data_IF_514119037393
#
_entry.id   IF_514119037393
#
_cell.length_a   1.000
_cell.length_b   1.000
_cell.length_c   1.000
_cell.angle_alpha   90.00
_cell.angle_beta   90.00
_cell.angle_gamma   90.00
#
_symmetry.space_group_name_H-M   'P 1'
#
loop_
_entity.id
_entity.type
_entity.pdbx_description
1 polymer ?
#
# COMPACT_ATOMS: atom_id res chain seq x y z
N UNK A 1 -1.68 -33.11 -10.21
CA UNK A 1 -2.41 -33.42 -11.46
C UNK A 1 -3.56 -32.05 -11.30
N UNK A 2 -3.41 -31.12 -12.34
CA UNK A 2 -5.17 -30.32 -12.46
C UNK A 2 -5.96 -30.79 -12.90
N UNK A 3 -6.77 -31.02 -12.29
CA UNK A 3 -8.20 -31.62 -12.38
C UNK A 3 -8.84 -30.60 -13.71
N UNK A 4 -9.08 -31.95 -14.55
CA UNK A 4 -9.77 -31.30 -16.44
C UNK A 4 -11.45 -30.61 -15.64
N UNK A 5 -11.50 -29.31 -15.68
CA UNK A 5 -12.26 -28.52 -15.59
C UNK A 5 -13.69 -29.44 -16.90
N UNK A 6 -15.02 -29.39 -16.06
CA UNK A 6 -15.54 -29.61 -17.14
C UNK A 6 -15.96 -28.92 -17.95
N UNK A 7 -15.83 -29.21 -19.18
CA UNK A 7 -16.31 -28.43 -20.50
C UNK A 7 -18.03 -27.90 -19.88
N UNK A 8 -18.05 -26.49 -20.11
CA UNK A 8 -19.20 -25.67 -20.32
C UNK A 8 -19.85 -25.83 -21.29
N UNK A 9 -21.00 -26.77 -21.37
CA UNK A 9 -21.93 -27.04 -22.97
C UNK A 9 -22.97 -25.94 -22.71
N UNK A 10 -23.08 -24.61 -23.14
CA UNK A 10 -23.77 -23.67 -23.64
C UNK A 10 -23.80 -23.75 -25.13
N UNK A 11 -25.36 -24.25 -25.47
CA UNK A 11 -25.56 -23.86 -27.10
C UNK A 11 -24.70 -22.76 -27.62
N UNK A 12 -24.57 -22.61 -28.72
CA UNK A 12 -24.09 -21.56 -29.43
C UNK A 12 -22.53 -20.95 -28.52
N UNK A 13 -22.06 -21.37 -27.71
CA UNK A 13 -20.82 -20.68 -27.01
C UNK A 13 -19.54 -21.18 -28.04
N UNK A 14 -19.41 -21.59 -28.62
CA UNK A 14 -18.59 -21.55 -30.05
C UNK A 14 -18.46 -20.16 -31.00
N UNK A 15 -19.94 -19.51 -30.98
CA UNK A 15 -19.57 -18.43 -31.98
C UNK A 15 -19.44 -17.23 -31.21
N UNK A 16 -19.80 -17.50 -30.51
CA UNK A 16 -18.95 -15.84 -29.69
C UNK A 16 -17.50 -15.27 -29.59
N UNK A 17 -17.25 -14.49 -30.75
CA UNK A 17 -16.40 -13.61 -30.84
C UNK A 17 -16.46 -12.63 -29.57
N UNK A 18 -15.39 -13.04 -28.57
CA UNK A 18 -15.07 -11.90 -27.60
C UNK A 18 -14.69 -10.47 -28.26
N UNK A 19 -15.18 -9.46 -27.27
CA UNK A 19 -14.73 -7.96 -27.81
C UNK A 19 -12.92 -8.25 -27.95
N UNK A 20 -12.50 -7.29 -28.60
CA UNK A 20 -10.84 -6.67 -28.33
C UNK A 20 -10.54 -5.81 -27.75
N UNK A 21 -11.48 -4.98 -27.29
CA UNK A 21 -11.43 -3.79 -26.18
C UNK A 21 -12.23 -4.41 -25.02
N UNK A 22 -12.21 -4.20 -23.97
CA UNK A 22 -12.78 -4.47 -22.75
C UNK A 22 -14.48 -3.75 -22.97
N UNK A 23 -15.38 -4.57 -22.81
CA UNK A 23 -16.80 -4.02 -22.53
C UNK A 23 -16.84 -2.73 -21.69
N UNK A 24 -17.77 -1.92 -21.61
CA UNK A 24 -18.67 -0.93 -20.43
C UNK A 24 -18.72 -1.46 -19.19
N UNK A 25 -18.40 -2.00 -18.49
CA UNK A 25 -18.29 -2.54 -16.93
C UNK A 25 -19.43 -1.91 -15.95
N UNK A 26 -19.78 -0.37 -16.54
CA UNK A 26 -20.63 0.16 -15.46
C UNK A 26 -20.11 0.26 -14.25
N UNK A 27 -18.78 0.27 -14.54
CA UNK A 27 -18.13 0.77 -12.86
C UNK A 27 -17.50 2.16 -13.41
N UNK A 28 -18.05 3.23 -11.91
CA UNK A 28 -17.74 4.81 -12.23
C UNK A 28 -15.89 4.67 -11.06
N UNK A 29 -15.17 5.54 -11.06
CA UNK A 29 -13.85 5.97 -10.23
C UNK A 29 -14.34 5.99 -8.97
N UNK A 30 -15.57 5.91 -8.37
CA UNK A 30 -16.18 5.71 -7.25
C UNK A 30 -16.24 4.27 -6.83
N UNK A 31 -16.14 3.15 -7.91
CA UNK A 31 -16.56 1.77 -7.45
C UNK A 31 -15.24 0.90 -7.47
N UNK A 32 -13.97 2.33 -7.49
CA UNK A 32 -12.85 1.58 -7.55
C UNK A 32 -11.81 2.34 -6.70
N UNK A 33 -11.16 1.16 -5.86
CA UNK A 33 -10.15 1.50 -4.64
C UNK A 33 -8.79 1.15 -5.51
N UNK A 34 -7.61 2.19 -4.79
CA UNK A 34 -6.24 1.59 -5.47
C UNK A 34 -5.64 0.74 -4.39
N UNK A 35 -5.40 0.02 -5.06
CA UNK A 35 -4.72 -1.02 -4.11
C UNK A 35 -3.30 -0.41 -3.47
N UNK A 36 -3.06 -1.52 -2.42
CA UNK A 36 -1.68 -1.37 -1.95
C UNK A 36 -1.01 -2.12 -2.00
N UNK A 37 0.51 -2.15 -2.03
CA UNK A 37 1.59 -2.74 -1.90
C UNK A 37 1.80 -3.26 -0.29
N UNK A 38 1.24 -4.49 0.07
CA UNK A 38 1.79 -4.72 1.45
C UNK A 38 2.60 -5.71 1.69
N UNK A 39 3.75 -4.93 2.93
CA UNK A 39 4.85 -5.71 3.25
C UNK A 39 4.72 -6.67 4.03
N UNK A 40 4.98 -8.13 4.19
CA UNK A 40 4.30 -8.65 4.99
C UNK A 40 5.26 -9.26 6.24
N UNK A 41 4.73 -9.19 7.21
CA UNK A 41 5.13 -9.43 8.44
C UNK A 41 5.78 -10.88 9.02
N UNK A 42 6.37 -10.84 9.78
CA UNK A 42 6.76 -12.77 10.13
C UNK A 42 5.10 -13.08 10.78
N UNK A 43 4.24 -12.51 11.02
CA UNK A 43 3.18 -12.44 12.46
C UNK A 43 1.69 -11.89 10.97
N UNK A 44 2.02 -11.95 9.86
CA UNK A 44 0.87 -12.00 9.08
C UNK A 44 0.81 -13.17 8.43
N UNK A 45 -1.02 -13.13 8.65
CA UNK A 45 -1.51 -14.35 8.08
C UNK A 45 -0.84 -15.35 6.82
N UNK A 46 -1.02 -14.24 5.71
CA UNK A 46 -0.69 -14.96 4.40
C UNK A 46 1.05 -15.47 4.38
N UNK A 47 1.61 -14.83 5.84
CA UNK A 47 3.47 -15.88 5.73
C UNK A 47 2.88 -17.10 6.79
N UNK A 48 1.99 -17.45 7.60
CA UNK A 48 1.41 -18.17 8.53
C UNK A 48 1.19 -19.78 7.53
N UNK A 49 0.53 -19.26 6.61
CA UNK A 49 -0.30 -19.93 5.77
C UNK A 49 0.76 -20.03 4.72
N UNK A 50 1.66 -20.06 4.88
CA UNK A 50 2.62 -19.97 3.12
C UNK A 50 2.82 -19.53 2.36
N UNK A 51 1.70 -18.70 1.80
CA UNK A 51 1.55 -17.88 0.70
C UNK A 51 1.96 -17.16 0.27
N UNK A 52 3.14 -15.85 1.00
CA UNK A 52 4.26 -15.67 0.98
C UNK A 52 5.23 -15.56 1.75
N UNK A 53 6.82 -15.04 1.96
CA UNK A 53 7.35 -15.10 2.78
C UNK A 53 7.46 -13.31 3.66
N UNK A 54 7.76 -13.35 4.78
CA UNK A 54 8.19 -12.87 5.87
C UNK A 54 9.36 -11.88 4.82
N UNK A 55 8.57 -9.93 4.85
CA UNK A 55 9.53 -9.27 3.94
C UNK A 55 9.38 -9.26 3.35
N UNK A 56 8.33 -9.85 2.31
CA UNK A 56 7.81 -9.96 0.87
C UNK A 56 7.32 -8.93 0.84
N UNK A 57 6.66 -8.66 -0.48
CA UNK A 57 5.31 -7.98 -0.75
C UNK A 57 4.05 -8.53 -1.73
N UNK A 58 3.29 -7.87 -1.33
CA UNK A 58 1.59 -8.85 -1.54
C UNK A 58 1.00 -7.42 -2.08
N UNK A 59 0.06 -7.54 -3.20
CA UNK A 59 -0.85 -6.72 -3.44
C UNK A 59 -2.15 -6.94 -2.48
N UNK A 60 -3.05 -5.99 -2.20
CA UNK A 60 -4.17 -5.72 -0.63
C UNK A 60 -4.89 -6.39 -1.22
N UNK A 61 -5.90 -6.19 -3.07
CA UNK A 61 -6.97 -6.66 -3.11
C UNK A 61 -6.85 -7.87 -4.19
N UNK A 62 -5.43 -8.16 -4.56
CA UNK A 62 -6.06 -9.25 -5.12
C UNK A 62 -4.85 -10.36 -5.02
N UNK A 63 -4.30 -10.27 -3.72
CA UNK A 63 -3.49 -11.36 -3.33
C UNK A 63 -2.16 -11.94 -3.51
N UNK A 64 -2.18 -11.04 -5.16
CA UNK A 64 -0.78 -11.36 -5.58
C UNK A 64 0.72 -11.12 -5.07
N UNK A 65 1.55 -12.18 -4.67
CA UNK A 65 3.12 -11.99 -4.65
C UNK A 65 3.71 -11.28 -5.61
N UNK A 66 4.07 -10.07 -5.13
CA UNK A 66 4.67 -9.48 -5.59
C UNK A 66 6.07 -9.48 -6.00
N UNK A 67 7.26 -9.00 -6.42
CA UNK A 67 8.89 -9.22 -6.93
C UNK A 67 9.50 -9.00 -5.40
N UNK A 68 10.39 -9.60 -4.99
CA UNK A 68 11.26 -9.32 -3.59
C UNK A 68 11.67 -7.73 -3.30
N UNK A 69 11.98 -7.30 -4.51
CA UNK A 69 12.46 -6.18 -5.22
C UNK A 69 11.52 -5.25 -5.91
N UNK A 70 11.05 -3.71 -5.85
CA UNK A 70 10.14 -3.62 -6.72
C UNK A 70 10.66 -1.86 -7.34
N UNK A 71 10.56 -1.96 -7.78
CA UNK A 71 11.03 -1.32 -9.21
C UNK A 71 9.99 0.04 -9.55
N UNK A 72 9.51 1.37 -8.76
CA UNK A 72 8.68 2.24 -8.60
C UNK A 72 8.60 3.31 -9.50
N UNK A 73 7.59 3.88 -10.55
CA UNK A 73 7.30 4.66 -10.81
C UNK A 73 6.40 5.63 -10.05
N UNK A 74 6.88 6.66 -8.87
CA UNK A 74 6.09 6.83 -7.94
C UNK A 74 5.34 8.54 -9.02
N UNK A 75 4.08 8.86 -9.27
CA UNK A 75 3.64 9.94 -9.89
C UNK A 75 2.64 10.63 -8.81
N UNK A 76 2.67 10.91 -7.77
CA UNK A 76 1.96 11.80 -6.52
C UNK A 76 2.35 11.40 -5.17
N UNK A 77 1.83 12.39 -4.39
CA UNK A 77 2.27 11.85 -3.23
C UNK A 77 1.13 12.55 -2.26
N UNK A 78 0.67 11.93 -1.37
CA UNK A 78 -0.54 12.71 -0.30
C UNK A 78 -0.58 12.01 1.19
N UNK A 79 -0.89 13.04 1.95
CA UNK A 79 -0.74 11.92 3.64
C UNK A 79 -2.18 11.67 3.82
N UNK A 80 -2.21 10.39 4.41
CA UNK A 80 -3.93 10.13 5.26
C UNK A 80 -3.78 9.99 6.96
N UNK A 81 -4.50 10.42 7.38
CA UNK A 81 -4.56 9.36 9.13
C UNK A 81 -5.03 8.70 9.34
N UNK A 82 -4.72 7.71 10.23
CA UNK A 82 -5.19 6.33 10.87
C UNK A 82 -4.93 6.02 11.79
N UNK A 83 -6.54 5.64 12.62
CA UNK A 83 -5.87 5.06 13.86
C UNK A 83 -6.30 4.11 14.31
N UNK A 84 -6.13 3.02 14.84
CA UNK A 84 -6.61 1.52 14.92
C UNK A 84 -7.02 1.38 16.52
N UNK A 85 -8.31 0.87 17.12
CA UNK A 85 -8.61 0.45 18.12
C UNK A 85 -8.19 -1.34 18.62
N UNK A 86 -8.61 -1.67 19.19
CA UNK A 86 -9.05 -2.87 19.61
C UNK A 86 -9.51 -3.80 18.70
N UNK A 87 -10.61 -3.63 17.84
CA UNK A 87 -11.51 -3.98 16.99
C UNK A 87 -10.89 -3.59 15.35
N UNK A 88 -10.31 -3.32 15.19
CA UNK A 88 -9.70 -2.73 13.80
C UNK A 88 -8.96 -1.26 13.76
N UNK A 89 -9.58 -0.42 12.63
CA UNK A 89 -9.67 0.68 11.81
C UNK A 89 -10.78 1.33 12.71
N UNK A 90 -10.48 2.13 13.58
CA UNK A 90 -11.34 3.51 14.33
C UNK A 90 -11.46 4.70 13.89
N UNK A 91 -10.45 5.56 13.47
CA UNK A 91 -10.86 6.33 12.61
C UNK A 91 -10.13 6.81 11.19
N UNK A 92 -10.01 6.76 10.51
CA UNK A 92 -9.37 7.40 9.51
C UNK A 92 -9.65 9.02 8.51
N UNK A 93 -8.92 9.44 7.93
CA UNK A 93 -9.07 10.56 7.15
C UNK A 93 -8.10 10.81 6.21
N UNK A 94 -8.46 10.11 4.66
CA UNK A 94 -8.17 10.25 3.69
C UNK A 94 -7.08 11.58 3.53
N UNK A 95 -7.27 12.89 4.07
CA UNK A 95 -6.37 14.01 3.22
C UNK A 95 -5.68 14.47 5.01
N UNK A 96 -5.85 13.88 5.82
CA UNK A 96 -5.19 14.05 6.93
C UNK A 96 -6.01 15.14 7.61
N UNK A 97 -7.21 15.83 7.38
CA UNK A 97 -7.84 17.36 7.75
C UNK A 97 -8.70 16.84 8.77
N UNK A 98 -9.81 16.07 8.31
CA UNK A 98 -11.12 15.00 8.83
C UNK A 98 -11.31 14.39 9.15
N UNK A 99 -11.39 14.05 9.99
CA UNK A 99 -11.55 12.18 10.75
C UNK A 99 -12.88 11.97 10.67
N UNK A 100 -13.32 10.37 10.79
CA UNK A 100 -13.95 9.76 9.90
C UNK A 100 -15.20 9.66 11.17
N UNK A 101 -14.77 9.60 12.19
CA UNK A 101 -14.45 9.63 13.82
C UNK A 101 -14.99 11.23 14.73
N UNK A 102 -13.83 11.69 14.65
CA UNK A 102 -13.37 12.61 15.55
C UNK A 102 -13.57 14.14 15.10
N UNK A 103 -13.92 14.16 13.81
CA UNK A 103 -13.92 15.68 13.50
C UNK A 103 -12.48 15.61 13.11
N UNK A 104 -11.89 17.10 13.57
CA UNK A 104 -11.08 17.61 12.55
C UNK A 104 -9.78 17.41 13.00
N UNK A 105 -8.40 16.60 12.69
CA UNK A 105 -7.22 15.62 12.65
C UNK A 105 -6.31 16.86 13.88
N UNK A 106 -6.55 18.44 12.99
CA UNK A 106 -5.92 19.18 13.76
C UNK A 106 -6.24 19.84 15.68
N UNK A 107 -7.39 19.13 15.90
CA UNK A 107 -7.69 19.28 17.28
C UNK A 107 -7.91 18.33 18.28
N UNK A 108 -7.28 17.29 17.15
CA UNK A 108 -7.29 15.27 17.42
C UNK A 108 -6.41 15.32 19.10
N UNK A 109 -6.97 15.18 20.00
CA UNK A 109 -6.01 14.63 21.04
C UNK A 109 -5.09 13.21 20.65
N UNK A 110 -5.72 12.32 20.39
CA UNK A 110 -4.89 10.99 19.39
C UNK A 110 -3.71 11.38 18.70
N UNK A 111 -3.52 12.49 17.95
CA UNK A 111 -2.03 13.13 17.13
C UNK A 111 -1.16 13.36 18.68
N UNK A 112 -1.12 13.72 19.51
CA UNK A 112 -0.24 14.20 20.70
C UNK A 112 0.22 12.93 21.47
N UNK A 113 1.85 13.39 21.53
CA UNK A 113 2.31 12.47 22.73
C UNK A 113 1.85 13.05 23.63
N UNK A 114 2.03 11.44 24.42
CA UNK A 114 1.28 11.61 25.86
C UNK A 114 2.24 10.76 26.73
N UNK A 115 3.33 11.69 27.89
CA UNK A 115 3.87 10.83 28.83
C UNK A 115 4.94 9.96 27.60
N UNK A 116 5.63 9.95 26.90
CA UNK A 116 6.64 9.48 26.24
C UNK A 116 5.85 8.32 25.10
N UNK A 117 4.47 8.17 25.12
CA UNK A 117 3.97 7.23 24.21
C UNK A 117 3.27 8.00 22.88
N UNK A 118 3.93 7.34 22.09
CA UNK A 118 3.68 7.86 20.68
C UNK A 118 2.03 7.82 20.36
N UNK A 119 1.92 9.26 19.47
CA UNK A 119 0.39 9.43 18.84
C UNK A 119 0.02 7.76 18.86
N UNK A 120 -1.56 7.93 19.34
CA UNK A 120 -2.15 6.38 18.75
C UNK A 120 -2.63 6.47 17.34
N UNK A 121 -3.09 7.75 16.64
CA UNK A 121 -3.17 8.18 15.23
C UNK A 121 -1.94 8.24 14.42
N UNK A 122 -1.79 7.62 13.43
CA UNK A 122 -0.75 7.34 12.48
C UNK A 122 -0.72 8.00 11.29
N UNK A 123 0.29 8.90 11.20
CA UNK A 123 0.34 9.74 9.93
C UNK A 123 0.74 8.30 9.02
N UNK A 124 -0.15 8.53 7.84
CA UNK A 124 0.59 7.51 6.69
C UNK A 124 0.33 8.48 5.35
N UNK A 125 1.84 8.24 4.63
CA UNK A 125 2.59 8.48 3.55
C UNK A 125 2.18 7.80 2.50
N UNK A 126 1.48 8.27 1.56
CA UNK A 126 0.50 7.41 0.40
C UNK A 126 1.59 7.76 -0.91
N UNK A 127 2.17 6.66 -1.68
CA UNK A 127 2.67 7.23 -3.07
C UNK A 127 2.09 6.70 -3.93
N UNK A 128 1.13 7.23 -4.34
CA UNK A 128 0.54 6.12 -5.95
C UNK A 128 1.88 5.92 -7.08
N UNK A 129 1.76 4.96 -7.50
CA UNK A 129 3.10 4.32 -7.95
C UNK A 129 2.89 3.55 -9.15
N UNK A 130 3.39 3.47 -10.17
CA UNK A 130 3.11 2.02 -11.07
C UNK A 130 4.47 1.24 -10.75
N UNK A 131 4.28 -0.20 -10.59
CA UNK A 131 5.19 -1.31 -10.38
C UNK A 131 5.90 -1.59 -11.87
N UNK A 132 7.35 -1.48 -11.92
CA UNK A 132 7.85 -1.37 -13.67
C UNK A 132 8.42 -2.86 -13.63
N UNK A 133 8.26 -3.41 -12.92
CA UNK A 133 9.30 -4.83 -12.60
C UNK A 133 8.18 -5.93 -12.18
N UNK A 134 6.97 -5.98 -12.18
CA UNK A 134 5.79 -6.54 -11.81
C UNK A 134 5.43 -6.77 -13.11
N UNK A 135 5.09 -7.83 -13.88
CA UNK A 135 4.67 -8.41 -14.95
C UNK A 135 3.50 -7.66 -15.33
N UNK A 136 2.86 -6.64 -16.63
CA UNK A 136 2.28 -6.14 -17.09
C UNK A 136 0.84 -7.12 -17.66
N UNK A 137 -0.26 -7.25 -16.82
CA UNK A 137 -1.08 -8.29 -17.18
C UNK A 137 -1.85 -6.96 -18.37
N UNK A 138 -1.62 -7.75 -19.64
CA UNK A 138 -2.01 -6.37 -20.75
C UNK A 138 -1.97 -5.23 -20.89
N UNK A 139 -1.25 -4.82 -20.89
CA UNK A 139 -0.55 -3.32 -21.75
C UNK A 139 -0.66 -2.05 -21.15
N UNK A 140 -1.20 -2.16 -20.16
CA UNK A 140 -1.23 -0.62 -19.07
C UNK A 140 -1.19 -1.04 -17.59
N UNK A 141 -0.02 -0.87 -16.85
CA UNK A 141 0.38 -0.92 -15.40
C UNK A 141 -1.18 -0.30 -14.73
N UNK A 142 -1.47 -0.99 -13.65
CA UNK A 142 -2.45 -0.39 -12.87
C UNK A 142 -1.71 0.33 -12.13
N UNK A 143 -1.96 1.28 -11.53
CA UNK A 143 -1.38 2.14 -10.52
C UNK A 143 -1.76 1.12 -9.04
N UNK A 144 -0.75 1.41 -8.45
CA UNK A 144 -0.91 0.86 -6.58
C UNK A 144 -0.07 1.96 -6.01
N UNK A 145 -0.41 2.00 -4.52
CA UNK A 145 -0.52 2.73 -3.48
C UNK A 145 0.90 1.65 -2.92
N UNK A 146 2.17 2.52 -2.62
CA UNK A 146 2.86 2.29 -1.78
C UNK A 146 2.60 3.01 -0.33
N UNK A 147 2.56 2.44 0.79
CA UNK A 147 2.10 3.46 1.98
C UNK A 147 3.06 2.87 3.02
N UNK A 148 3.65 3.71 3.60
CA UNK A 148 4.58 3.90 4.69
C UNK A 148 3.92 4.60 5.88
N UNK A 149 3.51 3.80 6.91
CA UNK A 149 3.85 4.56 8.17
C UNK A 149 4.50 4.15 9.63
N UNK A 150 4.60 4.92 10.57
CA UNK A 150 5.18 4.56 12.26
C UNK A 150 6.19 3.90 11.80
N UNK A 151 7.09 2.89 12.11
CA UNK A 151 8.52 2.41 11.59
C UNK A 151 8.91 2.66 10.64
N UNK A 152 8.54 2.80 9.13
CA UNK A 152 8.75 3.36 7.92
C UNK A 152 8.35 4.74 7.45
N UNK A 153 8.40 5.38 8.65
CA UNK A 153 8.16 6.97 8.15
C UNK A 153 9.31 7.72 8.40
N UNK A 154 10.49 6.73 7.99
CA UNK A 154 12.05 7.20 8.55
C UNK A 154 12.19 7.21 7.09
N UNK A 155 11.78 6.15 6.25
CA UNK A 155 12.37 6.02 4.96
C UNK A 155 10.98 6.99 4.15
N UNK A 156 10.24 7.06 4.40
CA UNK A 156 9.10 8.21 3.90
C UNK A 156 9.98 9.14 3.84
N UNK A 157 10.58 10.15 5.22
CA UNK A 157 10.95 11.04 5.13
C UNK A 157 12.13 11.30 4.00
N UNK A 158 13.12 10.50 4.21
CA UNK A 158 14.31 10.04 3.84
C UNK A 158 13.81 10.07 1.81
N UNK A 159 12.37 9.25 1.05
CA UNK A 159 12.35 9.69 -0.09
C UNK A 159 11.89 10.83 -0.56
N UNK A 160 10.83 11.21 0.69
CA UNK A 160 10.47 13.11 0.18
C UNK A 160 11.70 14.10 0.35
N UNK A 161 12.82 13.78 1.00
CA UNK A 161 13.86 14.60 1.04
C UNK A 161 15.16 14.43 -0.29
N UNK A 162 15.14 12.98 -1.12
CA UNK A 162 15.67 13.22 -2.34
C UNK A 162 14.93 13.41 -3.17
N UNK A 163 13.48 13.41 -3.40
CA UNK A 163 12.84 14.28 -4.35
C UNK A 163 12.78 15.55 -4.26
N UNK A 164 12.48 16.21 -3.15
CA UNK A 164 12.47 17.01 -2.52
C UNK A 164 14.02 18.09 -2.93
N UNK A 165 15.51 17.38 -2.64
CA UNK A 165 16.61 18.11 -3.01
C UNK A 165 16.62 17.98 -4.70
N UNK A 166 16.53 16.87 -5.02
CA UNK A 166 16.48 16.78 -6.66
C UNK A 166 16.18 18.20 -7.54
N UNK A 167 15.14 18.57 -6.87
CA UNK A 167 14.16 19.60 -7.43
C UNK A 167 12.98 19.40 -9.10
N UNK A 168 12.71 18.39 -9.04
CA UNK A 168 12.16 17.68 -10.15
C UNK A 168 10.85 16.40 -9.61
N UNK A 169 10.27 16.58 -10.36
CA UNK A 169 8.69 15.97 -10.39
C UNK A 169 9.00 14.74 -9.67
N UNK A 170 7.56 13.96 -9.33
CA UNK A 170 7.98 12.23 -8.46
C UNK A 170 8.69 11.27 -9.41
N UNK A 171 8.10 11.61 -10.62
CA UNK A 171 7.89 10.63 -11.93
C UNK A 171 9.19 11.47 -12.98
N UNK A 172 10.27 11.57 -12.64
CA UNK A 172 11.54 11.78 -13.29
C UNK A 172 12.35 10.91 -12.88
N UNK A 173 11.85 9.92 -12.11
CA UNK A 173 13.22 9.00 -11.54
C UNK A 173 12.39 7.72 -10.93
N UNK A 174 12.86 6.47 -11.20
CA UNK A 174 12.46 5.14 -10.98
C UNK A 174 13.38 4.18 -9.39
N UNK A 175 12.04 4.59 -8.49
CA UNK A 175 13.01 3.78 -7.13
C UNK A 175 13.16 2.95 -6.57
N UNK A 176 13.61 1.33 -6.28
CA UNK A 176 14.05 0.47 -5.65
C UNK A 176 13.62 0.85 -4.59
N UNK A 177 12.17 -0.19 -4.01
CA UNK A 177 11.66 -0.16 -2.91
C UNK A 177 11.96 -2.18 -2.79
N UNK A 178 12.77 -2.16 -1.53
CA UNK A 178 13.14 -3.32 -0.82
C UNK A 178 13.05 -3.41 0.50
N UNK A 179 13.30 -4.41 1.52
CA UNK A 179 12.68 -4.89 2.99
C UNK A 179 13.80 -4.67 3.32
N UNK A 180 14.23 -4.66 4.91
CA UNK A 180 15.50 -4.85 5.79
C UNK A 180 14.64 -5.68 6.61
N UNK A 181 15.21 -6.52 7.89
CA UNK A 181 15.16 -6.83 8.82
C UNK A 181 15.49 -6.24 9.69
N UNK A 182 14.82 -5.96 10.89
CA UNK A 182 14.93 -5.31 12.07
C UNK A 182 14.91 -5.80 13.28
N UNK A 183 15.56 -6.24 14.03
CA UNK A 183 15.19 -6.98 15.44
C UNK A 183 15.37 -5.77 16.79
N UNK A 184 14.20 -5.96 18.08
CA UNK A 184 14.14 -4.85 18.69
C UNK A 184 14.16 -6.05 19.99
N UNK A 185 14.18 -5.33 21.22
CA UNK A 185 13.07 -6.33 22.12
C UNK A 185 11.44 -6.64 22.16
N UNK A 186 10.77 -6.08 21.12
CA UNK A 186 9.72 -6.49 20.74
C UNK A 186 9.87 -8.08 20.40
N UNK A 187 10.56 -8.17 19.33
CA UNK A 187 10.93 -9.10 18.48
C UNK A 187 11.43 -8.66 17.20
N UNK A 188 10.99 -9.57 16.13
CA UNK A 188 11.65 -9.51 14.52
C UNK A 188 10.37 -8.84 13.37
N UNK A 189 10.83 -7.71 12.88
CA UNK A 189 10.07 -6.63 12.15
C UNK A 189 10.89 -6.63 10.91
N UNK A 190 10.18 -6.42 9.39
CA UNK A 190 10.77 -5.32 8.41
C UNK A 190 10.03 -4.33 8.14
N UNK A 191 10.63 -3.89 8.23
CA UNK A 191 10.93 -1.85 6.88
C UNK A 191 11.04 -1.87 6.08
N UNK A 192 10.65 -0.77 5.19
CA UNK A 192 10.96 -0.30 3.79
C UNK A 192 11.99 0.41 3.90
N UNK A 193 12.87 -0.36 2.41
CA UNK A 193 14.06 0.53 2.08
C UNK A 193 13.60 1.24 0.96
N UNK A 194 14.63 2.32 0.83
CA UNK A 194 14.16 2.74 -0.46
C UNK A 194 15.48 4.04 -1.21
N UNK A 195 16.02 3.91 -2.16
CA UNK A 195 16.94 4.03 -2.82
C UNK A 195 16.42 4.39 -4.53
N UNK A 196 17.31 5.70 -4.99
CA UNK A 196 17.14 6.01 -6.50
C UNK A 196 17.80 4.97 -7.16
N UNK A 197 17.37 3.99 -7.75
CA UNK A 197 17.60 3.64 -8.90
C UNK A 197 18.02 3.96 -10.16
N UNK A 198 17.50 4.67 -10.98
CA UNK A 198 17.92 5.34 -11.77
C UNK A 198 17.06 6.59 -12.15
N UNK A 199 17.43 7.57 -13.45
CA UNK A 199 16.48 8.21 -14.32
C UNK A 199 15.39 7.51 -14.66
N UNK A 200 14.25 8.56 -15.09
CA UNK A 200 13.08 7.50 -15.97
C UNK A 200 13.22 7.83 -17.38
N UNK A 201 13.20 6.71 -17.45
CA UNK A 201 13.17 7.06 -19.32
C UNK A 201 11.81 8.01 -19.85
N UNK A 202 11.73 8.70 -20.88
CA UNK A 202 10.82 9.45 -21.86
C UNK A 202 9.47 8.98 -21.79
N UNK A 203 9.64 7.97 -21.83
CA UNK A 203 7.97 7.36 -21.94
C UNK A 203 7.32 6.81 -20.72
N UNK A 204 8.42 6.66 -19.56
CA UNK A 204 8.09 6.33 -18.13
C UNK A 204 7.73 7.81 -17.95
N UNK A 205 8.51 8.83 -17.92
CA UNK A 205 7.96 9.97 -17.67
C UNK A 205 6.46 10.38 -17.95
N UNK A 206 6.55 10.24 -19.50
CA UNK A 206 4.98 10.73 -19.85
C UNK A 206 4.16 9.92 -19.61
N UNK A 207 4.53 8.89 -19.17
CA UNK A 207 3.31 7.88 -18.19
C UNK A 207 2.91 8.36 -16.79
N UNK A 208 3.88 8.91 -16.51
CA UNK A 208 3.93 9.66 -14.59
C UNK A 208 3.53 10.67 -14.66
N UNK A 209 3.41 11.18 -15.87
CA UNK A 209 2.61 12.53 -15.99
C UNK A 209 1.18 12.60 -16.42
N UNK A 210 0.56 11.68 -17.06
CA UNK A 210 -0.39 11.37 -17.57
C UNK A 210 -1.47 11.23 -16.26
N UNK A 211 -0.53 10.10 -15.65
CA UNK A 211 -1.27 9.77 -14.10
C UNK A 211 -1.55 10.35 -13.51
N UNK A 212 -0.33 11.46 -13.53
CA UNK A 212 -0.64 12.25 -12.03
C UNK A 212 -1.61 13.38 -12.26
N UNK A 213 -1.61 13.20 -14.03
CA UNK A 213 -3.12 14.65 -14.23
C UNK A 213 -4.48 13.97 -14.02
N UNK A 214 -4.71 12.75 -14.35
CA UNK A 214 -5.55 12.05 -14.15
C UNK A 214 -6.35 11.58 -12.55
N UNK A 215 -5.38 11.07 -11.60
CA UNK A 215 -4.90 10.50 -10.70
C UNK A 215 -5.15 11.50 -9.20
N UNK A 216 -3.89 12.94 -9.57
CA UNK A 216 -3.82 13.36 -8.14
C UNK A 216 -5.41 14.03 -7.99
N UNK A 217 -5.02 14.05 -6.36
CA UNK A 217 -6.20 14.58 -5.59
C UNK A 217 -7.54 13.48 -5.41
N UNK A 218 -7.41 12.50 -6.35
CA UNK A 218 -8.41 11.73 -6.60
C UNK A 218 -8.88 10.38 -6.37
N UNK A 219 -8.14 9.80 -5.15
CA UNK A 219 -7.36 8.80 -5.42
C UNK A 219 -7.92 8.51 -3.70
N UNK A 220 -8.30 7.43 -3.36
CA UNK A 220 -8.99 6.22 -2.55
C UNK A 220 -7.96 5.57 -2.27
N UNK A 221 -7.24 5.12 -1.11
CA UNK A 221 -6.53 3.84 -0.86
C UNK A 221 -7.19 2.64 -0.31
N UNK A 222 -7.14 1.64 -0.84
CA UNK A 222 -8.13 0.50 -0.28
C UNK A 222 -7.15 0.68 1.36
N UNK A 223 -8.61 0.33 2.18
CA UNK A 223 -8.52 0.70 3.90
C UNK A 223 -7.35 -1.05 4.17
N UNK A 224 -6.62 -0.10 5.63
CA UNK A 224 -5.14 -1.34 5.86
C UNK A 224 -6.34 -1.78 6.82
N UNK A 225 -5.93 -3.23 6.44
CA UNK A 225 -6.10 -3.91 7.70
C UNK A 225 -5.28 -4.23 8.70
N UNK A 226 -5.82 -4.62 10.14
CA UNK A 226 -5.27 -5.06 10.92
C UNK A 226 -3.96 -5.96 10.80
N UNK A 227 -4.36 -6.82 9.92
CA UNK A 227 -3.33 -8.56 9.28
C UNK A 227 -1.86 -7.44 9.05
N UNK A 228 -1.72 -6.50 9.02
CA UNK A 228 -0.65 -6.18 8.30
C UNK A 228 0.69 -5.64 9.78
N UNK A 229 -0.09 -6.36 10.55
CA UNK A 229 1.84 -6.60 12.31
C UNK A 229 1.11 -6.12 13.21
N UNK A 230 0.10 -5.68 13.91
CA UNK A 230 -0.20 -5.54 15.14
C UNK A 230 -1.73 -6.33 15.71
N UNK A 231 -1.04 -7.29 16.41
CA UNK A 231 -2.09 -7.62 17.12
C UNK A 231 -1.52 -7.41 18.67
N UNK A 232 -2.91 -7.03 18.93
CA UNK A 232 -2.66 -6.34 20.08
C UNK A 232 -2.64 -7.45 21.45
N UNK A 233 -1.52 -7.80 22.41
CA UNK A 233 -1.20 -8.55 23.50
C UNK A 233 -2.93 -9.02 24.05
N UNK A 234 -3.35 -10.37 24.21
CA UNK A 234 -4.42 -10.71 24.68
C UNK A 234 -3.90 -9.95 26.22
N UNK A 235 -4.42 -9.31 27.00
CA UNK A 235 -4.35 -9.17 28.68
C UNK A 235 -4.42 -10.65 29.16
N UNK A 236 -3.32 -10.69 29.58
CA UNK A 236 -3.64 -11.70 30.55
C UNK A 236 -4.57 -11.60 31.64
N UNK A 237 -5.36 -12.60 32.02
CA UNK A 237 -6.48 -12.31 33.38
C UNK A 237 -5.94 -12.01 34.03
N UNK A 238 -4.08 -11.70 34.51
CA UNK A 238 -3.64 -11.59 35.79
C UNK A 238 -3.31 -10.26 35.85
N UNK A 239 -3.99 -8.72 35.70
CA UNK A 239 -3.82 -7.51 36.10
C UNK A 239 -1.92 -6.83 36.10
N UNK A 240 -0.98 -7.82 35.47
CA UNK A 240 0.26 -7.49 35.69
C UNK A 240 0.93 -6.95 34.65
N UNK A 241 1.23 -5.50 34.51
CA UNK A 241 1.75 -5.17 33.08
C UNK A 241 3.54 -5.86 33.14
N UNK A 242 4.19 -6.42 32.44
CA UNK A 242 5.60 -6.53 32.80
C UNK A 242 6.09 -5.06 31.97
N UNK A 243 6.95 -4.48 32.93
CA UNK A 243 7.64 -3.58 32.10
C UNK A 243 8.45 -3.20 30.97
#
# INVERSE_FOLDING_TARGET
>A
AVAKRNAINVPGLADIVLPVTPVDTGLSQEDIVLPRIRMLQPVSQDVTDGIGTAGGFMNSVTGEVLPEHLEVLIFTHFKSRVKFGEAGMECMSPDGIEGSVYGLCSECDFLNWKDRIPPACALVHNYPCYILNAGIISGTPLPIALSMMKTSSKTARKLNTMVAMSHRNWFDSVFKISTMKVKNDKGTFFVYQVEKLRDAEEDEQKLGYWAYKQFAGKMEVAEETQADGFQPKKKGKDGKVPF
#
